data_IF_320714153900
#
_entry.id   IF_320714153900
#
_cell.length_a   1.000
_cell.length_b   1.000
_cell.length_c   1.000
_cell.angle_alpha   90.00
_cell.angle_beta   90.00
_cell.angle_gamma   90.00
#
_symmetry.space_group_name_H-M   'P 1'
#
loop_
_entity.id
_entity.type
_entity.pdbx_description
1 polymer ?
#
# COMPACT_ATOMS: atom_id res chain seq x y z
N UNK A 1 1.52 18.70 6.67
CA UNK A 1 1.68 17.32 7.38
C UNK A 1 -0.35 16.42 7.09
N UNK A 2 -0.14 15.08 7.07
CA UNK A 2 -0.80 14.53 7.13
C UNK A 2 -1.49 14.13 8.84
N UNK A 3 -2.70 14.27 9.05
CA UNK A 3 -3.48 14.55 10.63
C UNK A 3 -3.25 12.90 11.13
N UNK A 4 -3.15 12.45 12.11
CA UNK A 4 -3.20 11.42 12.99
C UNK A 4 -2.31 10.35 11.80
N UNK A 5 -1.65 10.61 11.54
CA UNK A 5 -0.70 9.53 10.45
C UNK A 5 -0.10 8.50 11.30
N UNK A 6 0.06 8.82 12.59
CA UNK A 6 0.76 7.62 13.59
C UNK A 6 -0.06 6.57 13.88
N UNK A 7 -1.51 7.33 13.56
CA UNK A 7 -2.95 5.68 13.63
C UNK A 7 -2.80 5.17 12.27
N UNK A 8 -1.89 4.83 11.27
CA UNK A 8 -1.85 4.64 10.12
C UNK A 8 -1.16 3.10 10.64
N UNK A 9 -2.11 1.94 10.69
CA UNK A 9 -1.32 0.70 10.61
C UNK A 9 -0.74 0.04 9.11
N UNK A 10 -1.24 0.52 8.28
CA UNK A 10 -0.80 -0.12 6.74
C UNK A 10 -0.62 1.12 5.54
N UNK A 11 0.37 0.91 5.15
CA UNK A 11 0.30 1.93 3.96
C UNK A 11 0.28 1.11 2.54
N UNK A 12 -0.38 1.32 2.07
CA UNK A 12 -0.73 0.66 0.65
C UNK A 12 -0.33 1.87 -0.61
N UNK A 13 0.45 1.41 -1.12
CA UNK A 13 1.12 1.71 -2.77
C UNK A 13 0.13 0.99 -3.97
N UNK A 14 -0.29 2.09 -4.76
CA UNK A 14 -1.30 1.43 -6.32
C UNK A 14 0.00 1.95 -7.19
N UNK A 15 -0.15 0.82 -7.92
CA UNK A 15 0.60 1.21 -9.46
C UNK A 15 -0.66 0.78 -10.34
N UNK A 16 -0.75 2.13 -10.84
CA UNK A 16 -2.30 1.86 -11.35
C UNK A 16 -1.82 1.73 -12.91
N UNK A 17 -1.96 1.22 -14.09
CA UNK A 17 -1.84 1.42 -15.39
C UNK A 17 -2.81 0.66 -16.49
N UNK A 18 -2.91 1.11 -17.47
CA UNK A 18 -3.91 0.68 -18.72
C UNK A 18 -4.77 -0.74 -18.43
N UNK A 19 -3.62 -1.47 -17.86
CA UNK A 19 -4.54 -2.77 -18.17
C UNK A 19 -3.97 -3.49 -17.29
N UNK A 20 -2.83 -3.68 -16.52
CA UNK A 20 -2.69 -3.99 -15.26
C UNK A 20 -2.59 -3.03 -13.98
N UNK A 21 -2.72 -3.43 -12.84
CA UNK A 21 -2.85 -2.90 -11.69
C UNK A 21 -1.78 -3.72 -11.07
N UNK A 22 -1.26 -2.89 -9.73
CA UNK A 22 -0.48 -3.72 -8.59
C UNK A 22 -0.33 -2.94 -7.30
N UNK A 23 -0.76 -3.98 -6.76
CA UNK A 23 -0.79 -3.47 -5.01
C UNK A 23 0.07 -4.21 -4.03
N UNK A 24 0.98 -3.03 -3.11
CA UNK A 24 1.70 -3.42 -2.01
C UNK A 24 0.90 -2.90 -0.91
N UNK A 25 1.04 -3.40 0.23
CA UNK A 25 1.05 -2.99 1.59
C UNK A 25 1.67 -3.54 2.79
N UNK A 26 2.57 -2.16 3.38
CA UNK A 26 3.22 -2.19 4.25
C UNK A 26 2.65 -2.32 5.89
N UNK A 27 3.49 -3.10 6.66
CA UNK A 27 3.17 -2.71 7.83
C UNK A 27 3.89 -1.19 8.36
N UNK A 28 3.96 -0.65 9.71
CA UNK A 28 4.29 0.37 10.26
C UNK A 28 6.23 0.19 10.45
N UNK A 29 6.73 -1.02 10.27
CA UNK A 29 8.46 -1.69 10.54
C UNK A 29 8.93 -1.63 8.83
N UNK A 30 7.81 -1.89 8.19
CA UNK A 30 8.01 -2.00 6.74
C UNK A 30 7.72 -3.36 5.97
N UNK A 31 7.93 -4.19 6.67
CA UNK A 31 7.07 -5.78 5.90
C UNK A 31 6.15 -5.78 5.17
N UNK A 32 6.08 -6.70 4.08
CA UNK A 32 5.28 -6.39 3.08
C UNK A 32 4.00 -7.68 3.48
N UNK A 33 3.01 -7.14 3.69
CA UNK A 33 1.40 -8.09 4.22
C UNK A 33 0.65 -8.30 2.78
N UNK A 34 0.69 -7.53 1.61
CA UNK A 34 0.57 -7.84 0.42
C UNK A 34 1.67 -7.38 -0.66
N UNK A 35 2.21 -8.10 -1.84
CA UNK A 35 2.79 -7.89 -3.19
C UNK A 35 2.23 -8.41 -4.19
N UNK A 36 1.23 -7.58 -4.80
CA UNK A 36 0.15 -8.79 -6.27
C UNK A 36 -0.21 -7.63 -7.09
N UNK A 37 -0.99 -8.72 -8.49
CA UNK A 37 -1.34 -7.93 -9.08
C UNK A 37 -2.69 -7.84 -8.67
N UNK A 38 -3.64 -6.58 -9.13
CA UNK A 38 -4.62 -6.47 -8.73
C UNK A 38 -5.20 -6.91 -9.71
N UNK A 39 -6.88 -6.97 -10.16
CA UNK A 39 -8.27 -7.58 -11.13
C UNK A 39 -8.02 -6.15 -11.92
#
# INVERSE_FOLDING_TARGET
>A
MIRNHENVEVFIGLDVGKGEHHAVALDRAGKKLLDRALP
#
